data_IF_649263904951
#
_entry.id   IF_649263904951
#
_cell.length_a   1.000
_cell.length_b   1.000
_cell.length_c   1.000
_cell.angle_alpha   90.00
_cell.angle_beta   90.00
_cell.angle_gamma   90.00
#
_symmetry.space_group_name_H-M   'P 1'
#
loop_
_entity.id
_entity.type
_entity.pdbx_description
1 polymer ?
#
# COMPACT_ATOMS: atom_id res chain seq x y z
N UNK A 1 -11.27 6.05 -5.49
CA UNK A 1 -9.77 6.44 -5.62
C UNK A 1 -9.51 7.74 -6.65
N UNK A 2 -9.23 8.73 -5.96
CA UNK A 2 -9.02 9.95 -6.18
C UNK A 2 -8.25 10.54 -6.85
N UNK A 3 -6.47 9.55 -7.03
CA UNK A 3 -5.49 9.62 -7.53
C UNK A 3 -4.74 8.72 -8.20
N UNK A 4 -5.63 7.76 -9.25
CA UNK A 4 -5.36 6.56 -10.40
C UNK A 4 -4.35 6.49 -10.80
N UNK A 5 -3.46 8.10 -11.57
CA UNK A 5 -2.52 7.89 -11.86
C UNK A 5 -1.15 7.90 -11.22
N UNK A 6 -1.04 8.61 -9.99
CA UNK A 6 -0.12 8.41 -9.00
C UNK A 6 -0.08 6.96 -8.53
N UNK A 7 -1.03 6.27 -8.32
CA UNK A 7 -0.67 4.76 -8.05
C UNK A 7 -0.60 3.76 -8.88
N UNK A 8 -0.87 4.28 -9.92
CA UNK A 8 0.08 3.75 -11.20
C UNK A 8 1.40 3.89 -11.37
N UNK A 9 1.77 5.29 -11.15
CA UNK A 9 2.88 5.32 -11.40
C UNK A 9 3.96 5.06 -9.75
N UNK A 10 3.32 5.19 -8.90
CA UNK A 10 4.42 4.81 -7.94
C UNK A 10 4.24 3.05 -7.86
N UNK A 11 3.09 2.04 -8.16
CA UNK A 11 3.73 0.62 -8.93
C UNK A 11 4.22 0.28 -9.64
N UNK A 12 4.35 0.90 -10.25
CA UNK A 12 4.99 1.14 -11.61
C UNK A 12 6.69 1.12 -11.47
N UNK A 13 7.18 1.84 -10.32
CA UNK A 13 8.26 2.03 -9.88
C UNK A 13 8.82 0.70 -8.84
N UNK A 14 7.80 0.25 -8.06
CA UNK A 14 7.79 -0.47 -7.19
C UNK A 14 7.99 -2.32 -8.09
N UNK A 15 7.31 -2.56 -9.31
CA UNK A 15 7.71 -3.36 -9.81
C UNK A 15 9.45 -3.07 -11.05
N UNK A 16 10.43 -2.35 -10.81
CA UNK A 16 11.07 -1.85 -11.47
C UNK A 16 11.91 -2.30 -10.07
N UNK A 17 11.52 -1.78 -8.82
CA UNK A 17 12.60 -2.69 -7.53
C UNK A 17 12.52 -4.16 -7.64
N UNK A 18 11.39 -4.37 -7.63
CA UNK A 18 11.56 -6.38 -7.79
C UNK A 18 12.06 -6.75 -9.19
N UNK A 19 12.11 -5.91 -9.89
CA UNK A 19 13.31 -6.81 -11.09
C UNK A 19 14.82 -6.50 -10.76
N UNK A 20 15.20 -5.21 -10.19
CA UNK A 20 15.95 -4.68 -9.87
C UNK A 20 16.83 -5.80 -8.80
N UNK A 21 16.05 -6.34 -7.56
CA UNK A 21 16.57 -7.46 -6.71
C UNK A 21 16.39 -8.91 -7.32
N UNK A 22 16.00 -9.11 -8.44
CA UNK A 22 15.81 -10.31 -9.23
C UNK A 22 17.02 -10.61 -10.09
N UNK A 23 17.53 -9.53 -10.41
CA UNK A 23 19.07 -9.14 -10.81
C UNK A 23 19.93 -9.02 -10.14
N UNK A 24 20.05 -8.48 -8.75
CA UNK A 24 20.84 -8.64 -7.49
C UNK A 24 21.24 -10.10 -7.13
N UNK A 25 20.07 -11.21 -7.34
CA UNK A 25 19.74 -12.50 -6.73
C UNK A 25 21.15 -13.04 -8.12
N UNK A 26 20.32 -13.11 -9.47
CA UNK A 26 21.36 -13.62 -10.77
C UNK A 26 23.03 -12.95 -10.63
N UNK A 27 22.80 -11.80 -10.59
CA UNK A 27 24.42 -11.34 -10.42
C UNK A 27 25.21 -11.42 -8.87
N UNK A 28 24.45 -12.54 -8.13
CA UNK A 28 25.41 -12.84 -6.88
C UNK A 28 25.96 -11.77 -6.03
N UNK A 29 24.92 -10.73 -5.78
CA UNK A 29 25.29 -9.47 -5.27
C UNK A 29 25.48 -9.76 -3.75
N UNK A 30 26.10 -8.82 -3.13
CA UNK A 30 26.19 -8.74 -1.52
C UNK A 30 24.40 -8.97 -1.05
N UNK A 31 24.35 -9.91 0.35
CA UNK A 31 23.14 -10.10 0.98
C UNK A 31 22.76 -9.30 1.38
N UNK A 32 23.49 -8.16 1.90
CA UNK A 32 23.23 -7.04 2.62
C UNK A 32 22.76 -5.81 1.85
N UNK A 33 23.11 -5.97 0.61
CA UNK A 33 22.49 -4.59 -0.45
C UNK A 33 21.07 -5.45 -1.01
N UNK A 34 21.39 -6.47 -1.16
CA UNK A 34 19.60 -7.10 -1.51
C UNK A 34 18.58 -6.88 -0.68
N UNK A 35 19.16 -7.24 0.81
CA UNK A 35 18.20 -7.35 1.98
C UNK A 35 17.77 -5.92 2.27
N UNK A 36 18.82 -4.38 1.73
CA UNK A 36 18.58 -3.13 1.48
C UNK A 36 16.91 -2.77 0.35
N UNK A 37 17.83 -3.43 -0.77
CA UNK A 37 16.66 -3.36 -1.81
C UNK A 37 14.95 -3.90 -1.21
N UNK A 38 14.98 -4.76 -0.78
CA UNK A 38 13.98 -5.23 -0.03
C UNK A 38 13.27 -4.90 0.92
N UNK A 39 14.35 -3.88 1.29
CA UNK A 39 13.53 -2.77 2.71
C UNK A 39 12.71 -1.83 1.86
N UNK A 40 13.83 -1.15 1.00
CA UNK A 40 13.59 -0.21 0.27
C UNK A 40 11.27 -0.45 -0.91
N UNK A 41 11.88 -1.97 -1.23
CA UNK A 41 10.52 -2.37 -2.12
C UNK A 41 9.33 -2.06 -0.65
N UNK A 42 9.62 -2.55 -0.01
CA UNK A 42 8.51 -3.05 1.34
C UNK A 42 7.77 -1.41 2.03
N UNK A 43 8.89 -0.50 2.16
CA UNK A 43 8.78 0.84 2.49
C UNK A 43 7.81 1.61 1.23
N UNK A 44 8.08 1.42 0.34
CA UNK A 44 7.30 1.52 -1.49
C UNK A 44 5.38 1.18 -1.35
N UNK A 45 5.58 0.14 -0.59
CA UNK A 45 4.24 -1.35 -0.76
C UNK A 45 3.63 -0.55 0.16
N UNK A 46 3.85 -0.38 1.61
CA UNK A 46 3.49 0.50 2.48
C UNK A 46 2.87 1.79 2.55
N UNK A 47 3.88 2.43 1.64
CA UNK A 47 3.27 3.93 0.89
C UNK A 47 2.03 4.08 0.11
N UNK A 48 1.76 2.72 -0.77
CA UNK A 48 1.22 2.68 -1.38
C UNK A 48 -0.24 2.57 -0.50
N UNK A 49 -0.09 1.70 0.24
CA UNK A 49 -1.28 0.98 0.65
C UNK A 49 -2.35 1.75 1.61
N UNK A 50 -1.18 2.74 2.66
CA UNK A 50 -1.40 3.84 3.61
C UNK A 50 -2.19 4.86 2.71
N UNK A 51 -1.68 5.43 1.25
CA UNK A 51 -2.24 6.22 0.09
C UNK A 51 -3.76 5.80 -0.21
N UNK A 52 -3.53 4.34 -0.35
CA UNK A 52 -5.09 3.31 -0.33
C UNK A 52 -6.24 3.80 0.15
N UNK A 53 -5.51 3.39 1.54
CA UNK A 53 -6.41 3.52 2.52
C UNK A 53 -6.81 4.89 3.22
N UNK A 54 -5.94 6.19 3.22
CA UNK A 54 -6.93 7.37 3.32
C UNK A 54 -7.62 7.53 2.36
N UNK A 55 -7.34 7.58 0.60
CA UNK A 55 -8.73 7.37 -0.35
C UNK A 55 -9.88 6.78 0.40
N UNK A 56 -9.88 5.71 1.03
CA UNK A 56 -10.87 5.00 1.18
C UNK A 56 -11.75 5.37 2.56
N UNK A 57 -10.73 6.10 3.28
CA UNK A 57 -11.46 6.44 4.36
C UNK A 57 -12.00 7.78 4.36
N UNK A 58 -11.60 9.16 3.44
CA UNK A 58 -12.13 10.14 3.05
C UNK A 58 -13.31 9.83 2.12
N UNK A 59 -13.47 9.27 1.40
CA UNK A 59 -14.43 8.93 0.43
C UNK A 59 -15.51 7.92 1.39
N UNK A 60 -15.13 6.75 1.35
CA UNK A 60 -16.30 5.66 1.74
C UNK A 60 -16.63 5.68 3.41
N UNK A 61 -16.05 6.35 3.81
CA UNK A 61 -15.86 6.08 5.35
C UNK A 61 -16.64 7.76 5.82
N UNK A 62 -16.41 8.65 5.16
CA UNK A 62 -17.02 10.09 5.78
C UNK A 62 -18.32 10.14 5.43
N UNK A 63 -18.32 9.59 3.77
CA UNK A 63 -20.03 9.79 2.91
C UNK A 63 -20.57 9.00 4.03
N UNK A 64 -20.52 7.69 4.16
CA UNK A 64 -21.17 6.33 5.24
C UNK A 64 -21.58 7.34 6.61
N UNK A 65 -20.50 7.87 6.79
CA UNK A 65 -20.66 8.78 8.68
C UNK A 65 -21.84 9.67 8.89
N UNK A 66 -22.04 10.06 7.69
CA UNK A 66 -22.98 11.32 6.84
C UNK A 66 -23.97 10.50 7.30
N UNK A 67 -24.26 8.80 6.23
CA UNK A 67 -25.95 8.74 6.32
C UNK A 67 -25.91 7.76 7.74
N UNK A 68 -25.31 7.42 8.56
CA UNK A 68 -25.38 7.01 9.49
C UNK A 68 -25.66 5.49 8.91
N UNK A 69 -25.93 5.05 10.44
CA UNK A 69 -26.70 3.63 10.82
C UNK A 69 -25.67 2.25 10.72
N UNK A 70 -25.87 1.19 10.12
CA UNK A 70 -25.40 0.00 10.59
C UNK A 70 -24.56 -0.13 9.28
N UNK A 71 -24.83 0.71 7.88
CA UNK A 71 -23.49 0.83 7.16
C UNK A 71 -22.68 1.76 6.98
N UNK A 72 -22.36 2.32 8.37
CA UNK A 72 -22.20 3.39 8.40
C UNK A 72 -20.65 2.38 9.36
N UNK A 73 -21.36 1.63 10.27
CA UNK A 73 -20.52 0.57 11.42
C UNK A 73 -19.69 -0.33 10.41
N UNK A 74 -20.62 -1.11 9.41
CA UNK A 74 -20.07 -1.85 8.79
C UNK A 74 -18.80 -1.32 7.71
N UNK A 75 -18.72 -0.03 6.97
CA UNK A 75 -17.71 0.39 6.63
C UNK A 75 -16.72 0.99 7.29
N UNK A 76 -16.58 1.25 8.80
CA UNK A 76 -15.85 1.38 9.73
C UNK A 76 -14.98 0.13 10.30
N UNK A 77 -15.44 -0.78 10.16
CA UNK A 77 -15.28 -2.09 10.37
C UNK A 77 -14.25 -2.25 9.75
N UNK A 78 -14.42 -2.77 7.92
CA UNK A 78 -14.23 -2.44 6.99
C UNK A 78 -12.57 -2.30 6.64
N UNK A 79 -12.72 -0.62 7.25
CA UNK A 79 -11.34 0.17 7.22
C UNK A 79 -10.10 -0.74 8.44
N UNK A 80 -10.91 -0.80 9.91
CA UNK A 80 -10.04 -0.90 10.54
C UNK A 80 -9.45 -2.59 10.17
N UNK A 81 -10.34 -3.35 9.30
CA UNK A 81 -9.72 -4.99 9.44
C UNK A 81 -8.56 -4.40 8.19
N UNK A 82 -8.64 -3.83 7.21
CA UNK A 82 -7.89 -3.07 6.39
C UNK A 82 -6.42 -2.58 7.16
N UNK A 83 -6.30 -1.80 8.08
CA UNK A 83 -5.28 -1.43 9.04
C UNK A 83 -4.56 -2.40 9.66
N UNK A 84 -5.50 -3.52 9.87
CA UNK A 84 -4.86 -4.71 11.02
C UNK A 84 -4.10 -5.51 10.50
N UNK A 85 -4.30 -5.65 8.70
CA UNK A 85 -3.05 -6.34 7.83
C UNK A 85 -2.16 -5.50 7.53
N UNK A 86 -2.25 -4.09 7.44
CA UNK A 86 -0.93 -3.41 7.30
C UNK A 86 0.21 -3.30 7.99
N UNK A 87 -0.15 -3.14 9.61
CA UNK A 87 0.41 -3.32 10.58
C UNK A 87 1.09 -4.40 11.34
N UNK A 88 0.81 -5.33 10.96
CA UNK A 88 1.47 -7.14 10.80
C UNK A 88 2.67 -7.51 10.36
#
# INVERSE_FOLDING_TARGET
MTDKDKYLNRLKRIEGQARGIHKMVEDEKYCIDILTQISALTSALEAVAVGLLDDHLRHCVVDAARLGGAEADAKITEATQAIARLVR
#
